data_IF_165917342851
#
_entry.id   IF_165917342851
#
_cell.length_a   1.000
_cell.length_b   1.000
_cell.length_c   1.000
_cell.angle_alpha   90.00
_cell.angle_beta   90.00
_cell.angle_gamma   90.00
#
_symmetry.space_group_name_H-M   'P 1'
#
loop_
_entity.id
_entity.type
_entity.pdbx_description
1 polymer ?
#
# COMPACT_ATOMS: atom_id res chain seq x y z
N UNK A 1 11.17 -19.65 3.38
CA UNK A 1 11.46 -18.23 3.33
C UNK A 1 11.06 -17.67 2.21
N UNK A 2 11.31 -18.48 1.05
CA UNK A 2 10.43 -17.70 -0.24
C UNK A 2 9.00 -17.93 -0.59
N UNK A 3 8.10 -18.27 0.00
CA UNK A 3 6.97 -18.60 0.50
C UNK A 3 6.24 -17.38 0.89
N UNK A 4 7.10 -16.43 1.75
CA UNK A 4 6.48 -15.30 1.96
C UNK A 4 7.24 -14.01 1.13
N UNK A 5 8.48 -13.66 0.35
CA UNK A 5 8.55 -13.68 -0.42
C UNK A 5 7.24 -12.91 -1.62
N UNK A 6 6.75 -14.64 -2.19
CA UNK A 6 5.87 -14.39 -3.22
C UNK A 6 4.54 -14.18 -2.32
N UNK A 7 4.05 -14.30 -1.06
CA UNK A 7 3.32 -13.42 -0.67
C UNK A 7 3.05 -12.10 -0.32
N UNK A 8 4.60 -11.60 -0.19
CA UNK A 8 4.56 -10.16 -0.71
C UNK A 8 4.31 -9.37 -1.59
N UNK A 9 4.32 -9.88 -2.75
CA UNK A 9 2.87 -9.23 -4.13
C UNK A 9 1.82 -8.61 -3.52
N UNK A 10 1.20 -9.64 -2.72
CA UNK A 10 -0.20 -9.09 -2.27
C UNK A 10 -0.33 -7.55 -1.55
N UNK A 11 0.54 -7.32 -0.87
CA UNK A 11 0.61 -6.15 -0.46
C UNK A 11 0.89 -4.77 -1.38
N UNK A 12 1.81 -5.51 -2.41
CA UNK A 12 2.52 -4.39 -3.01
C UNK A 12 1.18 -4.11 -4.24
N UNK A 13 0.32 -5.56 -4.26
CA UNK A 13 -0.98 -5.25 -5.31
C UNK A 13 -1.83 -4.51 -4.51
N UNK A 14 -1.80 -4.26 -3.16
CA UNK A 14 -3.12 -3.91 -2.56
C UNK A 14 -2.48 -2.02 -2.33
N UNK A 15 -1.21 -1.62 -2.43
CA UNK A 15 -0.73 -0.45 -2.69
C UNK A 15 -0.62 0.27 -3.89
N UNK A 16 -0.67 -0.55 -5.31
CA UNK A 16 -0.89 -0.26 -6.75
C UNK A 16 -2.59 0.15 -6.62
N UNK A 17 -3.50 -0.34 -6.34
CA UNK A 17 -4.83 -0.43 -6.31
C UNK A 17 -5.08 0.63 -5.25
N UNK A 18 -4.61 0.65 -3.98
CA UNK A 18 -4.75 2.24 -3.48
C UNK A 18 -4.35 3.43 -4.03
N UNK A 19 -3.18 3.41 -4.31
CA UNK A 19 -2.60 4.65 -5.19
C UNK A 19 -4.03 4.69 -6.55
N UNK A 20 -4.38 4.24 -7.20
CA UNK A 20 -5.17 4.17 -8.01
C UNK A 20 -6.77 4.80 -7.58
N UNK A 21 -7.13 4.26 -6.62
CA UNK A 21 -8.07 4.58 -5.32
C UNK A 21 -8.30 5.98 -4.96
N UNK A 22 -6.91 6.30 -4.80
CA UNK A 22 -6.57 7.78 -4.43
C UNK A 22 -7.24 8.80 -5.08
N UNK A 23 -5.91 8.16 -6.67
CA UNK A 23 -6.34 9.22 -7.71
C UNK A 23 -8.15 9.42 -7.90
N UNK A 24 -9.17 8.21 -8.06
CA UNK A 24 -10.17 8.45 -8.38
C UNK A 24 -10.93 9.22 -7.57
N UNK A 25 -10.51 8.40 -5.67
CA UNK A 25 -11.41 9.57 -5.30
C UNK A 25 -11.10 10.98 -5.22
N UNK A 26 -9.80 11.59 -5.16
CA UNK A 26 -9.77 12.55 -5.39
C UNK A 26 -9.89 13.46 -6.61
N UNK A 27 -10.69 12.63 -7.57
CA UNK A 27 -11.40 13.28 -8.71
C UNK A 27 -13.00 13.16 -8.21
N UNK A 28 -13.46 12.91 -7.02
CA UNK A 28 -14.93 11.93 -6.70
C UNK A 28 -15.42 13.03 -5.53
N UNK A 29 -14.48 12.89 -4.48
CA UNK A 29 -14.90 13.17 -3.13
C UNK A 29 -14.30 14.21 -2.53
N UNK A 30 -13.34 14.79 -3.02
CA UNK A 30 -12.59 16.03 -2.59
C UNK A 30 -10.81 15.60 -2.17
N UNK A 31 -10.45 16.82 -1.88
CA UNK A 31 -8.98 16.53 -1.06
C UNK A 31 -8.75 15.89 0.09
N UNK A 32 -9.73 15.78 0.47
CA UNK A 32 -9.52 15.49 2.36
C UNK A 32 -9.39 13.04 2.53
N UNK A 33 -10.94 13.24 1.42
CA UNK A 33 -10.50 12.13 1.34
C UNK A 33 -9.54 11.09 0.70
N UNK A 34 -8.94 12.15 -0.72
CA UNK A 34 -7.97 11.36 -1.48
C UNK A 34 -6.28 11.78 -0.15
N UNK A 35 -6.19 12.45 0.34
CA UNK A 35 -5.45 12.29 1.76
C UNK A 35 -5.39 11.13 2.43
N UNK A 36 -6.41 11.13 3.13
CA UNK A 36 -7.31 10.23 4.10
C UNK A 36 -6.54 8.34 3.43
N UNK A 37 -7.01 8.57 1.85
CA UNK A 37 -6.71 7.17 1.28
C UNK A 37 -4.97 6.89 0.71
N UNK A 38 -4.01 7.76 0.52
CA UNK A 38 -2.98 8.14 0.14
C UNK A 38 -1.98 7.91 1.76
N UNK A 39 -2.68 8.55 2.49
CA UNK A 39 -2.10 8.11 3.88
C UNK A 39 -2.25 6.34 4.53
N UNK A 40 -3.31 5.85 3.93
CA UNK A 40 -3.61 4.25 4.32
C UNK A 40 -2.83 3.55 3.19
N UNK A 41 -2.55 4.18 2.17
CA UNK A 41 -1.91 3.33 1.24
C UNK A 41 -0.32 3.25 1.34
N UNK A 42 0.17 4.33 1.54
CA UNK A 42 1.70 4.54 2.16
C UNK A 42 1.90 3.69 4.00
N UNK A 43 1.37 3.80 4.77
CA UNK A 43 1.39 3.25 5.67
C UNK A 43 0.97 1.58 5.24
N UNK A 44 0.62 1.15 4.66
CA UNK A 44 0.35 -0.35 4.44
C UNK A 44 1.91 -0.94 3.29
N UNK A 45 2.15 0.16 2.72
CA UNK A 45 3.66 -0.03 2.08
C UNK A 45 5.18 -0.38 2.88
N UNK A 46 4.83 0.69 3.98
CA UNK A 46 5.65 0.85 5.17
C UNK A 46 5.76 -0.08 5.79
N UNK A 47 4.89 -1.07 6.34
CA UNK A 47 4.78 -2.02 7.54
C UNK A 47 5.22 -3.34 6.53
N UNK A 48 4.97 -3.40 4.77
CA UNK A 48 5.14 -5.20 4.43
C UNK A 48 6.58 -4.51 4.13
N UNK A 49 7.17 -3.16 3.86
CA UNK A 49 8.55 -3.19 3.72
C UNK A 49 9.65 -3.51 4.86
N UNK A 50 9.06 -3.11 6.22
CA UNK A 50 9.43 -3.22 7.37
C UNK A 50 9.71 -4.97 7.64
N UNK A 51 8.29 -5.14 7.54
CA UNK A 51 8.39 -7.14 7.59
C UNK A 51 9.57 -7.66 6.61
N UNK A 52 9.67 -6.94 5.73
CA UNK A 52 10.77 -8.11 4.46
C UNK A 52 11.82 -7.56 4.70
N UNK A 53 12.01 -6.30 5.30
CA UNK A 53 13.79 -5.87 6.11
C UNK A 53 13.49 -6.96 7.10
N UNK A 54 12.81 -7.62 8.18
CA UNK A 54 13.06 -8.21 9.14
C UNK A 54 13.44 -10.26 8.41
N UNK A 55 13.03 -10.12 7.63
CA UNK A 55 13.03 -11.50 6.76
C UNK A 55 14.12 -11.61 5.83
N UNK A 56 15.07 -10.62 5.67
CA UNK A 56 15.78 -10.68 5.26
C UNK A 56 17.39 -10.26 5.81
N UNK A 57 17.58 -9.41 7.14
CA UNK A 57 18.35 -9.45 7.92
C UNK A 57 17.81 -10.34 9.22
#
# INVERSE_FOLDING_TARGET
MFKFLFAMIIPVMIFVYTMSFTRWVGSRAGATAQISAGTLGILSLAVSAAVLWKLLT
#
